data_IF_671507133043
#
_entry.id   IF_671507133043
#
_cell.length_a   1.000
_cell.length_b   1.000
_cell.length_c   1.000
_cell.angle_alpha   90.00
_cell.angle_beta   90.00
_cell.angle_gamma   90.00
#
_symmetry.space_group_name_H-M   'P 1'
#
loop_
_entity.id
_entity.type
_entity.pdbx_description
1 polymer ?
#
# COMPACT_ATOMS: atom_id res chain seq x y z
N UNK A 1 -82.49 32.69 -28.25
CA UNK A 1 -82.07 31.81 -27.97
C UNK A 1 -80.72 31.90 -28.09
N UNK A 2 -80.01 32.25 -29.14
CA UNK A 2 -78.67 32.13 -29.97
C UNK A 2 -78.19 33.40 -29.12
N UNK A 3 -78.07 34.36 -28.53
CA UNK A 3 -77.43 34.91 -27.82
C UNK A 3 -76.96 34.20 -26.57
N UNK A 4 -78.22 33.54 -25.73
CA UNK A 4 -77.70 33.14 -24.65
C UNK A 4 -76.31 31.66 -24.97
N UNK A 5 -76.29 31.64 -26.08
CA UNK A 5 -75.37 30.38 -26.58
C UNK A 5 -74.43 30.95 -26.56
N UNK A 6 -74.44 32.01 -26.76
CA UNK A 6 -73.13 32.65 -27.47
C UNK A 6 -72.49 33.31 -26.20
N UNK A 7 -72.84 34.17 -25.21
CA UNK A 7 -72.83 34.02 -24.17
C UNK A 7 -71.96 33.07 -23.13
N UNK A 8 -72.83 31.83 -22.75
CA UNK A 8 -72.01 30.64 -22.64
C UNK A 8 -71.05 30.06 -23.31
N UNK A 9 -70.95 30.70 -24.43
CA UNK A 9 -69.96 30.22 -25.39
C UNK A 9 -68.63 30.80 -24.60
N UNK A 10 -68.59 32.23 -24.67
CA UNK A 10 -67.62 33.17 -24.11
C UNK A 10 -67.20 32.69 -22.85
N UNK A 11 -68.07 32.39 -21.69
CA UNK A 11 -67.71 32.20 -20.55
C UNK A 11 -66.93 31.07 -20.42
N UNK A 12 -67.46 30.02 -20.96
CA UNK A 12 -66.31 28.66 -21.32
C UNK A 12 -64.88 28.92 -21.67
N UNK A 13 -64.99 29.27 -22.92
CA UNK A 13 -63.85 29.72 -23.22
C UNK A 13 -62.99 30.68 -22.67
N UNK A 14 -62.98 31.60 -21.55
CA UNK A 14 -62.83 32.57 -20.46
C UNK A 14 -62.36 31.79 -19.75
N UNK A 15 -62.83 30.61 -19.01
CA UNK A 15 -62.55 29.77 -18.16
C UNK A 15 -61.48 28.70 -18.28
N UNK A 16 -61.97 27.96 -19.86
CA UNK A 16 -60.85 27.32 -20.35
C UNK A 16 -58.97 28.22 -20.66
N UNK A 17 -59.04 29.60 -20.75
CA UNK A 17 -58.24 30.26 -21.37
C UNK A 17 -57.34 30.49 -19.57
N UNK A 18 -58.33 30.63 -18.49
CA UNK A 18 -57.36 30.70 -17.29
C UNK A 18 -57.07 29.66 -16.56
N UNK A 19 -57.80 28.22 -16.95
CA UNK A 19 -57.24 26.64 -16.73
C UNK A 19 -55.56 26.65 -17.16
N UNK A 20 -55.63 26.64 -18.87
CA UNK A 20 -54.89 26.84 -19.69
C UNK A 20 -53.71 27.30 -19.05
N UNK A 21 -53.43 28.87 -19.14
CA UNK A 21 -52.98 29.61 -18.00
C UNK A 21 -51.87 29.44 -16.77
N UNK A 22 -53.02 29.15 -16.04
CA UNK A 22 -52.54 28.15 -14.72
C UNK A 22 -51.93 26.67 -14.72
N UNK A 23 -52.25 26.08 -15.72
CA UNK A 23 -51.03 24.88 -16.11
C UNK A 23 -50.42 25.35 -16.87
N UNK A 24 -49.99 26.18 -17.77
CA UNK A 24 -48.76 26.70 -18.20
C UNK A 24 -47.72 27.19 -17.32
N UNK A 25 -48.29 28.06 -16.63
CA UNK A 25 -47.38 28.35 -15.24
C UNK A 25 -46.81 27.59 -14.12
N UNK A 26 -47.91 26.55 -14.46
CA UNK A 26 -47.40 25.46 -12.91
C UNK A 26 -46.76 24.06 -14.06
N UNK A 27 -46.74 24.18 -15.09
CA UNK A 27 -45.90 23.43 -15.96
C UNK A 27 -44.26 24.08 -16.05
N UNK A 28 -44.31 25.53 -15.92
CA UNK A 28 -42.81 26.36 -15.81
C UNK A 28 -42.32 26.05 -14.82
N UNK A 29 -42.74 26.02 -13.60
CA UNK A 29 -42.59 25.71 -12.07
C UNK A 29 -42.14 24.77 -11.63
N UNK A 30 -42.29 23.58 -12.69
CA UNK A 30 -41.96 21.77 -12.09
C UNK A 30 -41.01 21.93 -13.50
N UNK A 31 -40.87 22.26 -14.21
CA UNK A 31 -39.70 22.13 -15.37
C UNK A 31 -38.55 22.76 -14.70
N UNK A 32 -38.62 24.50 -13.96
CA UNK A 32 -37.44 24.80 -13.39
C UNK A 32 -37.23 24.08 -12.18
N UNK A 33 -38.22 23.68 -11.51
CA UNK A 33 -37.88 22.80 -10.19
C UNK A 33 -37.19 21.24 -10.52
N UNK A 34 -37.63 20.78 -11.71
CA UNK A 34 -36.84 19.72 -11.87
C UNK A 34 -35.52 19.64 -12.26
N UNK A 35 -35.56 20.64 -13.16
CA UNK A 35 -33.69 21.78 -13.47
C UNK A 35 -32.92 21.89 -12.55
N UNK A 36 -33.26 22.33 -11.05
CA UNK A 36 -32.42 22.67 -10.05
C UNK A 36 -32.48 21.62 -9.76
N UNK A 37 -33.04 20.62 -9.31
CA UNK A 37 -33.02 19.15 -8.71
C UNK A 37 -31.95 18.31 -9.24
N UNK A 38 -32.43 18.28 -10.90
CA UNK A 38 -30.88 17.79 -11.49
C UNK A 38 -29.67 18.44 -10.96
N UNK A 39 -29.69 19.66 -11.05
CA UNK A 39 -28.10 20.19 -11.18
C UNK A 39 -27.82 20.39 -9.43
N UNK A 40 -28.83 19.87 -8.73
CA UNK A 40 -28.37 19.61 -6.87
C UNK A 40 -27.97 18.30 -7.04
N UNK A 41 -28.78 17.49 -7.77
CA UNK A 41 -28.23 15.92 -7.89
C UNK A 41 -26.77 15.34 -8.45
N UNK A 42 -26.86 16.13 -9.74
CA UNK A 42 -25.51 16.04 -10.21
C UNK A 42 -24.14 16.40 -9.64
N UNK A 43 -24.33 17.72 -8.64
CA UNK A 43 -23.55 18.30 -7.58
C UNK A 43 -23.33 17.47 -6.34
N UNK A 44 -24.06 16.60 -6.01
CA UNK A 44 -24.05 15.42 -4.86
C UNK A 44 -23.55 14.47 -5.51
N UNK A 45 -23.88 13.99 -6.31
CA UNK A 45 -22.90 12.94 -7.13
C UNK A 45 -21.47 12.95 -7.65
N UNK A 46 -21.18 14.17 -7.60
CA UNK A 46 -19.70 14.69 -7.99
C UNK A 46 -19.28 14.59 -6.42
N UNK A 47 -19.72 15.49 -5.33
CA UNK A 47 -19.01 15.26 -4.04
C UNK A 47 -19.35 14.21 -3.75
N UNK A 48 -20.01 12.95 -3.86
CA UNK A 48 -19.84 11.82 -3.29
C UNK A 48 -18.92 10.93 -3.71
N UNK A 49 -18.69 10.98 -5.36
CA UNK A 49 -17.30 10.67 -6.03
C UNK A 49 -16.08 11.22 -5.44
N UNK A 50 -15.80 12.48 -5.21
CA UNK A 50 -14.95 13.09 -4.70
C UNK A 50 -14.35 12.83 -3.38
N UNK A 51 -15.54 12.49 -2.71
CA UNK A 51 -15.29 11.71 -1.02
C UNK A 51 -14.71 10.72 -0.98
N UNK A 52 -15.38 9.63 -1.98
CA UNK A 52 -15.09 7.92 -2.14
C UNK A 52 -13.27 8.19 -2.60
N UNK A 53 -13.05 9.16 -3.31
CA UNK A 53 -11.64 8.82 -3.81
C UNK A 53 -10.56 9.74 -2.90
N UNK A 54 -11.31 10.63 -2.11
CA UNK A 54 -10.59 11.05 -0.89
C UNK A 54 -10.35 9.95 0.12
N UNK A 55 -11.41 9.71 0.23
CA UNK A 55 -11.61 8.18 1.71
C UNK A 55 -10.80 6.86 0.71
N UNK A 56 -10.71 6.46 -0.03
CA UNK A 56 -9.51 5.39 -0.73
C UNK A 56 -7.84 6.23 -0.49
N UNK A 57 -8.24 7.11 -1.21
CA UNK A 57 -6.13 7.60 -0.96
C UNK A 57 -6.25 7.42 0.55
N UNK A 58 -6.71 7.85 1.58
CA UNK A 58 -6.47 7.68 3.28
C UNK A 58 -6.17 6.47 3.46
N UNK A 59 -7.13 5.49 2.44
CA UNK A 59 -7.18 4.27 3.04
C UNK A 59 -6.32 3.50 2.53
N UNK A 60 -5.35 4.00 1.14
CA UNK A 60 -4.12 3.47 1.23
C UNK A 60 -2.83 3.96 1.69
N UNK A 61 -3.06 5.11 2.59
CA UNK A 61 -2.26 5.84 3.05
C UNK A 61 -1.79 4.97 4.23
N UNK A 62 -2.94 4.94 4.87
CA UNK A 62 -2.90 4.21 6.46
C UNK A 62 -2.13 2.70 5.84
N UNK A 63 -2.84 1.83 5.04
CA UNK A 63 -2.17 0.57 4.94
C UNK A 63 -0.92 0.84 4.32
N UNK A 64 -0.64 1.55 3.55
CA UNK A 64 0.78 1.57 3.86
C UNK A 64 2.02 1.92 4.84
N UNK A 65 1.53 3.03 5.62
CA UNK A 65 1.68 3.38 7.29
C UNK A 65 1.90 2.04 8.02
N UNK A 66 0.67 1.59 7.88
CA UNK A 66 0.52 0.28 8.79
C UNK A 66 1.81 -0.91 8.07
N UNK A 67 1.97 -1.14 6.75
CA UNK A 67 3.27 -1.95 6.01
C UNK A 67 4.01 -1.43 6.76
N UNK A 68 4.63 -0.39 6.39
CA UNK A 68 5.80 0.47 7.11
C UNK A 68 6.15 0.04 8.56
N UNK A 69 4.96 -0.09 9.88
CA UNK A 69 5.25 -0.90 10.93
C UNK A 69 5.83 -1.77 10.94
N UNK A 70 5.47 -2.93 10.56
CA UNK A 70 6.11 -3.72 10.32
C UNK A 70 7.21 -4.96 9.76
N UNK A 71 7.82 -3.60 9.11
CA UNK A 71 9.39 -3.38 8.70
C UNK A 71 10.22 -3.84 9.76
N UNK A 72 11.56 -4.47 9.07
CA UNK A 72 12.29 -5.22 10.26
C UNK A 72 13.07 -3.96 10.84
N UNK A 73 13.26 -3.89 12.00
CA UNK A 73 14.44 -2.79 13.13
C UNK A 73 15.43 -3.79 12.85
N UNK A 74 16.25 -2.65 12.25
CA UNK A 74 17.80 -3.09 11.76
C UNK A 74 18.78 -2.03 12.75
N UNK A 75 18.00 -0.97 13.29
CA UNK A 75 19.04 -0.17 14.16
C UNK A 75 19.74 -0.88 15.19
N UNK A 76 19.65 -1.94 15.84
CA UNK A 76 20.30 -2.98 16.31
C UNK A 76 21.54 -3.36 15.74
N UNK A 77 21.61 -3.59 14.55
CA UNK A 77 22.64 -4.86 14.13
C UNK A 77 23.88 -4.02 13.90
N UNK A 78 24.75 -5.13 14.21
CA UNK A 78 26.50 -5.07 14.05
C UNK A 78 26.84 -5.76 12.71
N UNK A 79 28.00 -5.60 12.45
CA UNK A 79 29.00 -5.87 11.86
C UNK A 79 30.08 -6.54 12.77
N UNK A 80 30.71 -7.71 12.59
CA UNK A 80 32.06 -8.26 13.16
C UNK A 80 33.23 -8.54 12.09
N UNK A 81 34.31 -8.55 12.46
CA UNK A 81 35.48 -8.80 11.46
C UNK A 81 35.99 -10.06 11.80
N UNK A 82 35.78 -11.30 12.05
CA UNK A 82 36.15 -12.55 12.63
C UNK A 82 37.31 -12.49 12.37
N UNK A 83 38.48 -12.44 13.24
CA UNK A 83 40.17 -12.38 13.75
C UNK A 83 40.81 -13.78 13.25
N UNK A 84 39.88 -14.93 13.45
CA UNK A 84 40.11 -16.47 13.27
C UNK A 84 40.57 -17.02 11.68
N UNK A 85 41.47 -16.92 11.40
CA UNK A 85 41.15 -18.08 10.14
C UNK A 85 40.65 -19.09 10.66
N UNK A 86 39.83 -20.34 9.54
CA UNK A 86 39.03 -19.51 8.53
C UNK A 86 37.67 -19.16 9.00
N UNK A 87 37.53 -18.03 8.88
CA UNK A 87 36.58 -17.60 9.31
C UNK A 87 35.85 -16.64 8.14
N UNK A 88 34.62 -16.58 7.90
CA UNK A 88 33.99 -15.16 6.56
C UNK A 88 34.82 -13.94 6.95
N UNK A 89 34.71 -13.32 5.53
CA UNK A 89 35.49 -11.75 5.58
C UNK A 89 34.94 -11.11 6.57
N UNK A 90 33.41 -11.04 6.61
CA UNK A 90 32.15 -10.33 7.29
C UNK A 90 31.40 -11.42 8.59
N UNK A 91 30.47 -10.70 9.56
CA UNK A 91 29.66 -11.16 9.80
C UNK A 91 28.32 -10.27 10.02
N UNK A 92 27.35 -10.20 10.04
CA UNK A 92 26.86 -9.58 9.87
C UNK A 92 25.06 -9.65 10.97
N UNK A 93 24.98 -9.45 11.98
CA UNK A 93 24.25 -9.75 12.98
C UNK A 93 23.04 -8.55 13.40
N UNK A 94 21.61 -9.11 13.78
CA UNK A 94 20.82 -8.44 13.64
C UNK A 94 19.93 -9.21 15.10
N UNK A 95 18.74 -8.39 15.52
CA UNK A 95 17.83 -9.44 16.03
C UNK A 95 16.65 -8.70 15.94
N UNK A 96 15.36 -9.74 15.19
CA UNK A 96 14.17 -8.84 14.50
C UNK A 96 13.31 -9.19 15.60
N UNK A 97 11.95 -8.00 16.07
CA UNK A 97 11.19 -8.07 16.60
C UNK A 97 10.08 -9.12 16.54
N UNK A 98 9.97 -9.76 14.68
CA UNK A 98 8.98 -10.38 14.34
C UNK A 98 9.57 -11.77 13.64
N UNK A 99 9.00 -12.56 13.43
CA UNK A 99 9.01 -13.58 12.64
C UNK A 99 9.25 -13.09 10.76
N UNK A 100 10.25 -13.64 10.43
CA UNK A 100 10.46 -13.16 8.57
C UNK A 100 10.85 -14.31 7.87
N UNK A 101 10.47 -14.35 7.00
CA UNK A 101 11.35 -14.96 5.97
C UNK A 101 12.36 -14.20 5.19
N UNK A 102 13.62 -14.25 5.34
CA UNK A 102 14.56 -13.64 4.78
C UNK A 102 15.37 -13.92 3.39
N UNK A 103 15.61 -13.60 2.56
CA UNK A 103 16.97 -13.60 1.32
C UNK A 103 17.68 -12.53 2.09
N UNK A 104 19.54 -13.02 1.91
CA UNK A 104 20.46 -12.09 1.63
C UNK A 104 21.25 -12.15 0.50
N UNK A 105 21.55 -10.99 0.09
CA UNK A 105 22.44 -11.28 -1.12
C UNK A 105 23.58 -10.57 -0.63
N UNK A 106 25.18 -10.55 -1.40
CA UNK A 106 25.44 -9.89 -1.16
C UNK A 106 26.17 -9.10 -2.62
N UNK A 107 26.68 -8.07 -2.94
CA UNK A 107 26.38 -7.02 -3.85
C UNK A 107 27.95 -6.17 -3.75
N UNK A 108 28.73 -5.67 -4.97
CA UNK A 108 29.71 -5.00 -5.30
C UNK A 108 29.35 -3.98 -6.19
N UNK A 109 29.40 -2.57 -6.43
CA UNK A 109 28.79 -1.61 -7.62
C UNK A 109 28.94 -2.43 -8.47
N UNK A 110 28.26 -2.42 -10.14
CA UNK A 110 28.51 -2.28 -10.76
C UNK A 110 28.20 -4.45 -11.02
N UNK A 111 28.14 -5.26 -10.38
CA UNK A 111 28.53 -6.69 -10.34
C UNK A 111 27.03 -7.25 -10.29
N UNK A 112 27.05 -8.16 -10.52
CA UNK A 112 25.71 -9.67 -10.47
C UNK A 112 25.66 -9.47 -9.02
N UNK A 113 24.57 -9.39 -7.85
CA UNK A 113 24.61 -9.99 -6.71
C UNK A 113 24.33 -10.95 -6.52
N UNK A 114 25.27 -11.85 -5.47
CA UNK A 114 25.42 -13.74 -4.82
C UNK A 114 24.30 -13.59 -3.86
N UNK A 115 23.29 -14.68 -3.96
CA UNK A 115 22.44 -15.30 -2.87
C UNK A 115 23.83 -15.38 -1.62
N UNK A 116 23.26 -15.10 -0.68
CA UNK A 116 23.71 -15.79 0.91
C UNK A 116 22.82 -16.77 1.38
N UNK A 117 21.90 -17.10 0.41
CA UNK A 117 20.84 -18.09 1.30
C UNK A 117 20.74 -19.20 0.63
N UNK A 118 21.14 -19.50 -0.84
CA UNK A 118 21.56 -20.81 -1.40
C UNK A 118 20.20 -20.76 -2.14
N UNK A 119 19.11 -19.48 -2.37
CA UNK A 119 18.24 -19.88 -3.23
C UNK A 119 16.86 -20.17 -2.34
N UNK A 120 17.19 -20.38 -0.91
CA UNK A 120 16.17 -20.73 -0.01
C UNK A 120 15.97 -19.75 0.92
N UNK A 121 14.88 -19.82 1.93
CA UNK A 121 14.34 -18.67 2.76
C UNK A 121 15.07 -19.27 4.04
N UNK A 122 15.31 -17.94 4.83
CA UNK A 122 15.85 -18.34 5.83
C UNK A 122 14.70 -18.19 6.86
N UNK A 123 14.01 -18.83 7.64
CA UNK A 123 13.01 -18.48 8.26
C UNK A 123 13.74 -17.86 9.79
N UNK A 124 13.22 -16.80 9.92
CA UNK A 124 13.60 -16.07 11.30
C UNK A 124 12.76 -16.07 12.37
N UNK A 125 13.50 -16.83 13.22
CA UNK A 125 12.20 -16.26 14.83
C UNK A 125 13.21 -14.79 15.24
N UNK A 126 11.56 -14.16 15.79
CA UNK A 126 11.49 -13.13 16.68
C UNK A 126 12.48 -13.36 18.35
N UNK A 127 13.00 -12.01 18.16
CA UNK A 127 13.91 -12.20 19.42
C UNK A 127 15.56 -12.95 19.06
N UNK A 128 15.22 -13.49 17.96
CA UNK A 128 16.18 -14.72 17.71
C UNK A 128 17.43 -13.90 17.44
N UNK A 129 18.90 -14.03 17.86
CA UNK A 129 19.98 -13.08 16.83
C UNK A 129 20.13 -13.83 15.36
N UNK A 130 20.28 -13.29 14.64
CA UNK A 130 20.13 -13.66 13.21
C UNK A 130 21.64 -13.30 13.23
N UNK A 131 22.33 -14.21 12.21
CA UNK A 131 24.05 -13.97 12.10
C UNK A 131 24.18 -14.18 10.43
N UNK A 132 23.96 -13.49 9.45
CA UNK A 132 24.74 -13.59 7.72
C UNK A 132 26.12 -13.17 8.05
N UNK A 133 26.59 -14.46 7.51
CA UNK A 133 28.28 -14.48 7.41
C UNK A 133 28.34 -14.85 6.11
N UNK A 134 29.20 -14.00 5.12
CA UNK A 134 30.11 -14.51 3.63
C UNK A 134 30.96 -15.58 3.70
N UNK A 135 30.35 -17.20 4.27
CA UNK A 135 31.06 -17.96 4.16
C UNK A 135 31.57 -18.53 3.35
N UNK A 136 31.10 -17.98 1.95
CA UNK A 136 31.21 -19.52 0.62
C UNK A 136 31.99 -18.37 -0.45
N UNK A 137 32.02 -16.67 -0.07
CA UNK A 137 32.41 -15.74 -0.63
C UNK A 137 33.74 -16.02 -1.39
N UNK A 138 34.40 -16.82 -2.50
CA UNK A 138 35.85 -17.20 -2.50
C UNK A 138 36.42 -16.59 -2.14
N UNK A 139 37.55 -16.68 -1.53
CA UNK A 139 38.57 -16.12 -0.81
C UNK A 139 38.81 -14.53 -0.83
N UNK A 140 38.18 -13.90 -1.77
CA UNK A 140 38.58 -12.30 -2.13
C UNK A 140 37.31 -11.15 -2.24
N UNK A 141 36.46 -11.67 -1.84
CA UNK A 141 35.23 -10.43 -2.11
C UNK A 141 34.81 -9.91 -0.81
N UNK A 142 35.41 -8.88 -1.09
CA UNK A 142 34.46 -7.69 0.03
C UNK A 142 33.40 -7.17 -0.55
N UNK A 143 32.16 -7.51 -0.16
CA UNK A 143 31.00 -6.43 -1.10
C UNK A 143 30.60 -5.73 -0.41
N UNK A 144 30.71 -4.55 -1.33
CA UNK A 144 30.23 -2.88 -1.18
C UNK A 144 28.44 -2.80 0.04
N UNK A 145 27.95 -4.12 -0.21
CA UNK A 145 26.40 -3.91 0.34
C UNK A 145 26.15 -5.33 0.64
N UNK A 146 24.69 -5.40 1.64
CA UNK A 146 24.69 -6.18 1.57
C UNK A 146 23.07 -6.08 1.50
N UNK A 147 22.22 -7.03 0.46
CA UNK A 147 20.76 -6.11 0.06
C UNK A 147 19.73 -7.78 1.03
N UNK A 148 19.28 -7.04 1.85
CA UNK A 148 18.04 -8.34 2.78
C UNK A 148 17.06 -7.59 2.44
N UNK A 149 16.00 -8.76 2.14
CA UNK A 149 14.71 -9.06 1.22
C UNK A 149 13.79 -9.85 2.53
N UNK A 150 12.93 -9.09 2.92
CA UNK A 150 11.88 -9.69 3.81
C UNK A 150 10.23 -10.00 3.04
N UNK A 151 10.02 -11.11 3.84
CA UNK A 151 8.73 -11.57 3.59
C UNK A 151 8.01 -12.16 4.68
N UNK A 152 6.69 -11.94 4.97
CA UNK A 152 5.77 -11.82 6.21
C UNK A 152 6.03 -13.87 6.22
N UNK A 153 5.91 -14.21 7.60
CA UNK A 153 6.07 -15.90 7.79
C UNK A 153 5.05 -16.47 6.69
N UNK A 154 5.39 -17.76 6.51
CA UNK A 154 4.59 -18.82 5.91
C UNK A 154 3.11 -19.13 7.02
N UNK A 155 2.13 -19.04 6.78
CA UNK A 155 1.08 -19.82 7.59
C UNK A 155 1.65 -21.40 7.71
N UNK A 156 2.41 -21.39 9.02
CA UNK A 156 2.32 -22.71 9.50
C UNK A 156 1.26 -23.61 9.98
N UNK A 157 0.82 -25.07 10.28
CA UNK A 157 -0.24 -25.17 10.33
C UNK A 157 -0.44 -25.46 12.42
N UNK A 158 -1.00 -24.18 12.78
CA UNK A 158 -1.40 -24.52 14.62
C UNK A 158 -0.30 -23.57 15.20
N UNK A 159 0.37 -22.88 14.28
CA UNK A 159 0.98 -20.95 14.90
C UNK A 159 0.17 -20.15 14.83
N UNK A 160 -0.02 -19.08 15.54
CA UNK A 160 -0.56 -17.62 15.41
C UNK A 160 0.85 -17.24 14.76
N UNK A 161 0.57 -16.86 13.30
CA UNK A 161 1.40 -16.08 12.63
C UNK A 161 0.90 -14.83 11.94
N UNK A 162 1.66 -13.53 12.33
CA UNK A 162 1.46 -12.42 12.13
C UNK A 162 0.98 -12.09 10.51
N UNK A 163 0.37 -11.30 9.97
CA UNK A 163 0.20 -11.35 8.39
C UNK A 163 0.72 -9.72 8.20
N UNK A 164 1.00 -8.92 7.55
CA UNK A 164 0.93 -7.47 6.78
C UNK A 164 -0.55 -7.58 6.33
N UNK A 165 -0.79 -6.59 6.47
CA UNK A 165 -2.12 -5.99 6.10
C UNK A 165 -2.43 -5.36 4.72
N UNK A 166 -1.20 -5.56 3.80
CA UNK A 166 -0.94 -4.52 2.55
C UNK A 166 -1.37 -5.82 1.21
N UNK A 167 -2.06 -6.98 1.60
CA UNK A 167 -2.53 -7.61 0.81
C UNK A 167 -1.76 -7.85 -0.66
N UNK A 168 -0.33 -7.31 -0.55
CA UNK A 168 0.47 -8.10 -1.15
C UNK A 168 0.92 -9.52 -0.79
N UNK A 169 0.98 -10.21 -1.80
CA UNK A 169 1.19 -11.97 -1.44
C UNK A 169 2.62 -11.89 -0.67
N UNK A 170 2.34 -13.27 -0.53
CA UNK A 170 3.25 -13.55 0.94
C UNK A 170 4.04 -14.60 0.14
N UNK A 171 4.34 -15.19 -1.27
CA UNK A 171 5.20 -15.82 -1.74
C UNK A 171 6.32 -15.61 -2.34
N UNK A 172 7.19 -16.48 -2.35
CA UNK A 172 8.59 -16.13 -2.34
C UNK A 172 9.10 -15.69 -3.48
N UNK A 173 8.32 -15.86 -4.99
CA UNK A 173 8.15 -16.02 -6.70
C UNK A 173 8.07 -14.29 -6.24
N UNK A 174 7.48 -13.82 -5.43
CA UNK A 174 7.13 -12.67 -5.85
C UNK A 174 7.79 -11.30 -5.21
N UNK A 175 7.45 -10.32 -5.07
CA UNK A 175 8.44 -9.10 -5.11
C UNK A 175 8.06 -9.16 -3.14
N UNK A 176 9.58 -8.80 -2.46
CA UNK A 176 9.39 -8.61 -1.40
C UNK A 176 8.65 -7.19 -0.42
N UNK A 177 8.20 -7.91 0.83
CA UNK A 177 7.15 -6.48 1.41
C UNK A 177 8.47 -5.32 2.08
N UNK A 178 9.80 -5.92 2.33
CA UNK A 178 10.75 -5.05 2.71
C UNK A 178 12.09 -5.24 1.66
N UNK A 179 12.91 -4.79 1.18
CA UNK A 179 14.06 -4.81 0.54
C UNK A 179 15.02 -3.48 1.47
N UNK A 180 15.97 -3.83 2.02
CA UNK A 180 16.66 -3.10 3.29
C UNK A 180 18.51 -3.25 2.81
N UNK A 181 18.70 -2.44 2.12
CA UNK A 181 20.19 -2.41 1.37
C UNK A 181 20.95 -1.61 2.80
N UNK A 182 22.09 -2.16 3.22
CA UNK A 182 22.57 -2.45 4.14
C UNK A 182 24.38 -2.30 3.40
N UNK A 183 25.11 -1.19 3.62
CA UNK A 183 26.66 -0.67 3.37
C UNK A 183 27.38 -1.53 4.25
N UNK A 184 28.44 -2.49 3.73
CA UNK A 184 29.42 -2.90 4.63
C UNK A 184 30.55 -2.01 4.69
N UNK A 185 31.38 -1.94 5.95
CA UNK A 185 31.93 -1.18 6.10
C UNK A 185 33.82 -1.93 5.58
N UNK A 186 34.18 -0.96 4.71
CA UNK A 186 35.64 -1.30 4.55
C UNK A 186 36.70 -1.23 5.95
N UNK A 187 36.32 -1.16 6.74
CA UNK A 187 37.77 -0.85 7.77
C UNK A 187 37.63 -2.28 8.51
N UNK A 188 38.60 -3.29 8.54
CA UNK A 188 39.07 -4.49 9.33
C UNK A 188 39.17 -3.99 10.90
N UNK A 189 38.31 -3.68 11.95
CA UNK A 189 38.90 -3.60 13.17
C UNK A 189 37.91 -2.34 13.89
N UNK A 190 37.23 -2.32 13.29
CA UNK A 190 35.71 -1.67 14.34
C UNK A 190 34.68 -2.26 14.31
N UNK A 191 34.13 -2.65 15.16
CA UNK A 191 32.51 -2.55 15.40
C UNK A 191 31.63 -1.87 14.70
N UNK A 192 30.78 -1.59 13.55
CA UNK A 192 29.83 -0.59 13.40
C UNK A 192 28.68 -1.07 14.67
N UNK A 193 28.14 0.12 14.86
CA UNK A 193 26.86 -0.30 15.44
C UNK A 193 26.17 0.78 14.64
N UNK A 194 24.84 0.33 14.31
CA UNK A 194 24.05 1.62 13.27
C UNK A 194 23.21 2.16 14.12
#
# INVERSE_FOLDING_TARGET
>A
MTSALAVAALFISLVALAVAWWNGNSARRSADAAEGAQQAADRSADAAKDSAEAARQVASAELERDHESYRPDLSQAKFAYPRSRPKPPFEYTFVPSRRYRLRAYAGKAGEPMRDLTDGNFRAITSGVSVSIAAAEAGAEAHPDFLLLQFWPPAPAAGEEVWMCPCGRPTEPSEQPHWDMRVEVPRKRGKVVVF
#
